data_IF_237397824120
#
_entry.id   IF_237397824120
#
_cell.length_a   1.000
_cell.length_b   1.000
_cell.length_c   1.000
_cell.angle_alpha   90.00
_cell.angle_beta   90.00
_cell.angle_gamma   90.00
#
_symmetry.space_group_name_H-M   'P 1'
#
loop_
_entity.id
_entity.type
_entity.pdbx_description
1 polymer ?
#
# COMPACT_ATOMS: atom_id res chain seq x y z
N UNK A 1 17.71 -16.17 -46.53
CA UNK A 1 17.74 -16.81 -45.45
C UNK A 1 16.42 -17.17 -44.46
N UNK A 2 16.16 -17.82 -44.34
CA UNK A 2 15.18 -17.64 -44.26
C UNK A 2 14.13 -18.24 -43.51
N UNK A 3 13.21 -19.66 -43.42
CA UNK A 3 12.45 -20.58 -42.78
C UNK A 3 12.57 -20.71 -41.70
N UNK A 4 13.72 -20.88 -41.36
CA UNK A 4 14.92 -22.37 -40.28
C UNK A 4 14.59 -21.01 -39.15
N UNK A 5 15.25 -20.28 -39.49
CA UNK A 5 15.62 -18.94 -38.25
C UNK A 5 14.18 -18.16 -37.48
N UNK A 6 13.06 -18.04 -38.93
CA UNK A 6 11.90 -17.91 -37.63
C UNK A 6 11.09 -19.16 -37.18
N UNK A 7 11.24 -20.43 -37.45
CA UNK A 7 10.85 -21.15 -36.43
C UNK A 7 11.26 -21.41 -35.22
N UNK A 8 13.24 -21.56 -35.10
CA UNK A 8 13.46 -21.36 -33.76
C UNK A 8 13.09 -20.37 -32.68
N UNK A 9 12.77 -19.06 -33.05
CA UNK A 9 12.88 -18.43 -32.45
C UNK A 9 11.25 -18.03 -32.00
N UNK A 10 10.07 -18.53 -32.93
CA UNK A 10 8.46 -18.84 -32.14
C UNK A 10 8.65 -19.59 -30.81
N UNK A 11 9.45 -20.63 -30.74
CA UNK A 11 9.64 -22.11 -29.44
C UNK A 11 10.32 -20.98 -28.76
N UNK A 12 10.78 -20.04 -28.90
CA UNK A 12 11.33 -19.09 -27.45
C UNK A 12 10.75 -18.06 -27.01
N UNK A 13 9.19 -17.46 -27.52
CA UNK A 13 8.56 -16.46 -26.96
C UNK A 13 7.92 -16.84 -25.42
N UNK A 14 7.94 -15.96 -24.78
CA UNK A 14 7.48 -17.08 -23.61
C UNK A 14 6.21 -16.89 -23.70
N UNK A 15 4.90 -18.25 -23.07
CA UNK A 15 3.73 -17.85 -23.06
C UNK A 15 3.02 -16.72 -22.40
N UNK A 16 4.61 -16.41 -21.61
CA UNK A 16 3.81 -14.91 -21.09
C UNK A 16 4.27 -13.38 -21.22
N UNK A 17 4.71 -13.31 -22.54
CA UNK A 17 5.04 -12.22 -23.30
C UNK A 17 3.77 -11.19 -23.50
N UNK A 18 3.56 -10.01 -23.29
CA UNK A 18 2.17 -9.28 -23.22
C UNK A 18 2.60 -8.19 -23.74
N UNK A 19 2.77 -7.62 -24.82
CA UNK A 19 2.95 -6.10 -25.74
C UNK A 19 2.98 -4.96 -25.05
N UNK A 20 1.97 -4.94 -24.08
CA UNK A 20 1.38 -3.50 -23.48
C UNK A 20 2.90 -3.54 -22.05
N UNK A 21 3.41 -4.69 -21.53
CA UNK A 21 4.52 -4.26 -20.71
C UNK A 21 5.41 -4.30 -21.39
N UNK A 22 5.54 -4.57 -22.76
CA UNK A 22 7.19 -4.57 -23.14
C UNK A 22 7.04 -3.12 -23.90
N UNK A 23 5.81 -2.40 -24.29
CA UNK A 23 5.33 -0.78 -24.41
C UNK A 23 6.10 0.23 -22.99
N UNK A 24 6.24 -0.60 -22.01
CA UNK A 24 6.08 -0.08 -20.70
C UNK A 24 7.88 0.07 -20.23
N UNK A 25 8.39 -1.46 -20.65
CA UNK A 25 9.97 -1.32 -20.51
C UNK A 25 10.78 -0.33 -21.46
N UNK A 26 9.45 -0.78 -22.74
CA UNK A 26 10.84 0.39 -24.10
C UNK A 26 9.67 1.19 -25.20
N UNK A 27 10.22 1.99 -23.85
CA UNK A 27 9.43 3.66 -24.42
C UNK A 27 9.45 4.19 -25.53
N UNK A 28 10.64 3.52 -26.68
CA UNK A 28 10.89 3.64 -27.78
C UNK A 28 9.77 2.80 -29.01
N UNK A 29 9.57 1.99 -27.93
CA UNK A 29 8.26 1.25 -29.03
C UNK A 29 7.02 1.31 -28.68
N UNK A 30 6.58 2.74 -27.99
CA UNK A 30 5.40 2.70 -27.43
C UNK A 30 4.17 2.56 -28.92
N UNK A 31 4.65 3.13 -30.07
CA UNK A 31 3.46 3.52 -31.13
C UNK A 31 3.70 2.14 -31.88
N UNK A 32 3.88 1.01 -31.28
CA UNK A 32 4.38 -0.55 -32.41
C UNK A 32 2.85 -0.90 -31.95
N UNK A 33 2.46 -2.26 -33.17
CA UNK A 33 1.43 -2.61 -32.74
C UNK A 33 1.92 -3.72 -32.39
N UNK A 34 1.09 -4.76 -31.34
CA UNK A 34 1.30 -5.97 -30.63
C UNK A 34 2.35 -6.72 -31.79
N UNK A 35 2.02 -7.15 -33.03
CA UNK A 35 3.24 -8.05 -33.87
C UNK A 35 3.92 -7.25 -34.28
N UNK A 36 4.22 -5.94 -34.28
CA UNK A 36 5.54 -5.25 -34.40
C UNK A 36 6.30 -5.83 -33.22
N UNK A 37 5.84 -5.11 -32.02
CA UNK A 37 6.47 -5.73 -30.83
C UNK A 37 6.80 -7.33 -30.63
N UNK A 38 5.79 -8.16 -31.31
CA UNK A 38 6.48 -9.78 -31.31
C UNK A 38 7.53 -9.79 -32.04
N UNK A 39 7.74 -9.22 -33.06
CA UNK A 39 8.98 -8.82 -34.22
C UNK A 39 9.92 -8.72 -33.35
N UNK A 40 9.73 -7.16 -32.77
CA UNK A 40 10.95 -6.94 -32.28
C UNK A 40 11.56 -7.15 -31.34
N UNK A 41 10.67 -7.84 -30.27
CA UNK A 41 11.34 -9.08 -29.23
C UNK A 41 11.70 -10.46 -29.52
N UNK A 42 11.47 -10.60 -30.67
CA UNK A 42 12.23 -11.71 -31.27
C UNK A 42 13.44 -11.22 -31.88
N UNK A 43 13.70 -10.31 -32.17
CA UNK A 43 14.69 -10.11 -33.45
C UNK A 43 15.82 -9.46 -32.25
N UNK A 44 15.13 -8.38 -31.30
CA UNK A 44 16.16 -7.73 -30.82
C UNK A 44 16.65 -8.64 -29.19
N UNK A 45 15.93 -9.60 -28.67
CA UNK A 45 16.37 -10.64 -28.06
C UNK A 45 16.22 -9.70 -26.10
N UNK A 46 15.70 -8.59 -26.13
CA UNK A 46 16.10 -7.58 -25.16
C UNK A 46 15.17 -8.65 -23.76
N UNK A 47 15.56 -8.05 -22.29
CA UNK A 47 15.03 -8.69 -21.33
C UNK A 47 13.84 -8.25 -21.45
N UNK A 48 12.89 -9.08 -20.94
CA UNK A 48 11.54 -9.11 -20.13
C UNK A 48 11.11 -9.56 -19.17
N UNK A 49 11.02 -8.67 -18.20
CA UNK A 49 10.80 -8.53 -16.68
C UNK A 49 10.61 -7.17 -16.71
N UNK A 50 9.27 -7.80 -16.07
CA UNK A 50 8.17 -6.63 -15.38
C UNK A 50 8.59 -6.54 -13.95
N UNK A 51 9.46 -7.00 -13.55
CA UNK A 51 9.48 -7.08 -11.97
C UNK A 51 10.50 -5.58 -11.36
N UNK A 52 10.79 -5.12 -12.67
CA UNK A 52 11.83 -4.05 -12.80
C UNK A 52 11.30 -2.70 -12.49
N UNK A 53 10.02 -2.92 -13.20
CA UNK A 53 9.16 -1.18 -13.81
C UNK A 53 8.57 -1.51 -11.53
N UNK A 54 7.86 -2.35 -11.07
CA UNK A 54 7.57 -2.49 -10.12
C UNK A 54 8.41 -2.09 -8.86
N UNK A 55 7.70 -1.04 -7.84
CA UNK A 55 8.38 -1.23 -6.78
C UNK A 55 8.21 -2.42 -6.09
N UNK A 56 10.02 -2.81 -4.95
CA UNK A 56 10.50 -3.86 -4.23
C UNK A 56 9.43 -4.02 -3.20
N UNK A 57 8.26 -3.53 -3.20
CA UNK A 57 7.65 -3.90 -1.94
C UNK A 57 5.88 -3.83 -2.55
N UNK A 58 5.90 -4.10 -3.95
CA UNK A 58 4.94 -4.20 -4.48
C UNK A 58 4.01 -5.64 -4.56
N UNK A 59 2.92 -5.74 -4.16
CA UNK A 59 2.17 -6.90 -3.58
C UNK A 59 0.84 -6.35 -4.43
N UNK A 60 0.65 -7.73 -5.33
CA UNK A 60 -0.54 -7.33 -6.29
C UNK A 60 -2.15 -7.82 -5.23
N UNK A 61 -1.71 -8.82 -4.67
CA UNK A 61 -3.24 -8.91 -3.20
C UNK A 61 -3.25 -8.00 -2.63
N UNK A 62 -2.16 -7.19 -2.22
CA UNK A 62 -2.60 -6.22 -1.12
C UNK A 62 -2.98 -4.86 -1.99
N UNK A 63 -2.79 -4.73 -3.51
CA UNK A 63 -3.09 -3.56 -3.90
C UNK A 63 -4.27 -4.05 -4.50
N UNK A 64 -4.88 -5.30 -5.10
CA UNK A 64 -6.19 -5.65 -5.26
C UNK A 64 -7.16 -4.86 -4.02
N UNK A 65 -6.77 -5.72 -2.67
CA UNK A 65 -7.67 -5.18 -1.55
C UNK A 65 -7.73 -4.11 -1.17
N UNK A 66 -6.72 -2.96 -1.11
CA UNK A 66 -6.87 -1.64 -0.84
C UNK A 66 -7.52 -0.82 -1.86
N UNK A 67 -8.03 -1.71 -2.91
CA UNK A 67 -8.73 -0.80 -3.81
C UNK A 67 -9.40 -1.73 -4.67
N UNK A 68 -10.55 -1.97 -3.79
CA UNK A 68 -12.07 -2.79 -4.28
C UNK A 68 -12.63 -3.42 -5.46
N UNK A 69 -12.16 -1.89 -6.15
CA UNK A 69 -12.71 -2.04 -7.91
C UNK A 69 -11.94 -3.08 -8.80
N UNK A 70 -10.67 -2.93 -8.40
CA UNK A 70 -9.66 -3.64 -9.00
C UNK A 70 -9.85 -5.42 -8.39
N UNK A 71 -10.63 -6.09 -7.65
CA UNK A 71 -10.72 -7.16 -7.32
C UNK A 71 -10.81 -8.27 -8.03
N UNK A 72 -11.54 -7.64 -9.07
CA UNK A 72 -11.84 -8.86 -10.78
C UNK A 72 -10.44 -8.79 -11.58
N UNK A 73 -9.59 -8.23 -11.18
CA UNK A 73 -8.42 -8.38 -12.05
C UNK A 73 -7.69 -9.22 -12.13
N UNK A 74 -7.11 -9.75 -13.29
CA UNK A 74 -5.72 -10.97 -12.38
C UNK A 74 -4.64 -10.23 -12.25
N UNK A 75 -3.60 -10.72 -12.12
CA UNK A 75 -2.36 -10.81 -11.37
C UNK A 75 -1.93 -9.53 -12.50
N UNK A 76 -1.56 -10.22 -13.63
CA UNK A 76 -1.10 -9.31 -14.90
C UNK A 76 -1.87 -8.00 -15.01
N UNK A 77 -3.29 -7.72 -15.43
CA UNK A 77 -3.61 -6.80 -15.40
C UNK A 77 -4.05 -5.58 -14.23
N UNK A 78 -3.72 -6.24 -13.05
CA UNK A 78 -3.59 -5.32 -11.48
C UNK A 78 -2.22 -4.58 -11.85
N UNK A 79 -0.92 -5.62 -12.32
CA UNK A 79 0.00 -5.30 -12.41
C UNK A 79 0.32 -3.82 -12.98
N UNK A 80 -0.60 -3.99 -14.58
CA UNK A 80 -0.42 -3.69 -15.25
C UNK A 80 -1.25 -2.09 -15.13
N UNK A 81 -2.44 -2.41 -14.52
CA UNK A 81 -3.53 -1.32 -14.12
C UNK A 81 -1.96 -0.19 -12.46
N UNK A 82 -1.92 -0.80 -11.75
CA UNK A 82 -0.75 -0.41 -11.70
C UNK A 82 0.60 0.57 -12.17
N UNK A 83 0.95 -0.05 -13.28
CA UNK A 83 2.09 0.71 -13.60
C UNK A 83 1.83 1.80 -14.44
N UNK A 84 0.15 1.90 -15.17
CA UNK A 84 -0.22 2.93 -16.10
C UNK A 84 -0.88 4.08 -15.08
N UNK A 85 -1.96 3.74 -14.18
CA UNK A 85 -2.74 4.41 -13.47
C UNK A 85 -3.10 4.63 -12.05
N UNK A 86 -1.76 4.00 -11.49
CA UNK A 86 -1.67 4.27 -10.20
C UNK A 86 -1.18 5.76 -9.42
N UNK A 87 -0.19 6.38 -10.46
CA UNK A 87 0.25 7.56 -9.83
C UNK A 87 -0.82 8.60 -10.08
N UNK A 88 -1.81 8.45 -10.90
CA UNK A 88 -2.49 9.35 -11.50
C UNK A 88 -3.77 9.36 -10.64
N UNK A 89 -3.86 8.39 -10.06
CA UNK A 89 -5.31 7.89 -9.26
C UNK A 89 -4.70 8.02 -7.81
N UNK A 90 -3.38 8.29 -7.39
CA UNK A 90 -2.98 8.12 -6.20
C UNK A 90 -3.31 6.55 -5.57
N UNK A 91 -2.93 5.57 -6.27
CA UNK A 91 -3.81 4.40 -5.52
C UNK A 91 -2.72 3.86 -4.62
N UNK A 92 -3.12 3.52 -3.18
CA UNK A 92 -2.63 2.98 -1.92
C UNK A 92 -2.15 1.44 -2.69
N UNK A 93 -0.84 1.06 -2.70
CA UNK A 93 -0.31 -0.23 -2.83
C UNK A 93 0.29 -1.05 -2.31
N UNK A 94 0.61 -0.67 -1.11
CA UNK A 94 1.05 -1.28 0.19
C UNK A 94 0.83 -1.06 1.52
N UNK A 95 0.94 -1.27 2.68
CA UNK A 95 0.46 -1.05 3.91
C UNK A 95 1.30 -0.79 4.70
N UNK A 96 2.52 0.49 4.27
CA UNK A 96 3.37 1.51 4.52
C UNK A 96 2.75 3.01 5.26
N UNK A 97 2.24 2.22 7.10
CA UNK A 97 2.02 3.42 7.19
C UNK A 97 3.40 4.32 7.79
N UNK A 98 2.91 5.94 8.66
CA UNK A 98 4.02 6.55 9.00
C UNK A 98 4.45 5.73 10.25
N UNK A 99 6.14 6.31 10.12
CA UNK A 99 7.46 5.56 11.25
C UNK A 99 6.89 6.08 12.36
N UNK A 100 5.77 6.96 12.47
CA UNK A 100 5.28 7.33 14.15
C UNK A 100 3.44 6.68 14.56
N UNK A 101 3.08 5.54 13.34
CA UNK A 101 2.13 5.15 13.63
C UNK A 101 2.36 3.70 14.86
N UNK A 102 1.53 3.78 15.72
CA UNK A 102 1.48 2.95 16.82
C UNK A 102 0.27 1.98 16.89
N UNK A 103 -0.03 1.11 16.30
CA UNK A 103 -0.82 -0.24 16.15
C UNK A 103 -1.43 -0.28 17.42
N UNK A 104 -1.60 -0.55 18.47
CA UNK A 104 -1.55 -0.17 20.23
C UNK A 104 -2.76 0.87 20.08
N UNK A 105 -1.77 2.01 20.11
CA UNK A 105 -2.50 3.27 20.01
C UNK A 105 -3.75 3.53 19.08
N UNK A 106 -3.46 2.97 17.95
CA UNK A 106 -4.81 2.93 17.00
C UNK A 106 -5.55 2.34 17.46
N UNK A 107 -5.88 1.10 17.59
CA UNK A 107 -6.72 0.30 18.49
C UNK A 107 -7.30 0.79 19.72
N UNK A 108 -6.55 1.15 20.61
CA UNK A 108 -6.83 1.55 22.25
C UNK A 108 -7.67 2.76 22.03
N UNK A 109 -7.23 3.82 21.22
CA UNK A 109 -7.91 5.00 21.06
C UNK A 109 -9.27 5.02 20.28
N UNK A 110 -9.59 4.00 19.39
CA UNK A 110 -10.61 4.43 18.67
C UNK A 110 -11.23 2.88 18.69
N UNK A 111 -12.50 2.96 19.83
CA UNK A 111 -13.47 1.99 20.26
C UNK A 111 -13.93 1.32 19.11
N UNK A 112 -14.25 1.27 18.00
CA UNK A 112 -15.05 1.11 17.17
C UNK A 112 -14.53 0.13 16.24
N UNK A 113 -13.00 0.42 16.57
CA UNK A 113 -11.70 -0.30 15.65
C UNK A 113 -11.01 -1.58 16.49
N UNK A 114 -11.55 -1.72 17.75
CA UNK A 114 -10.73 -2.74 18.88
C UNK A 114 -10.83 -3.95 18.19
N UNK A 115 -11.77 -4.51 17.30
CA UNK A 115 -12.10 -6.05 16.88
C UNK A 115 -10.99 -6.41 15.59
N UNK A 116 -10.71 -5.65 14.66
CA UNK A 116 -10.18 -5.35 13.89
C UNK A 116 -8.50 -6.19 13.54
N UNK A 117 -7.87 -6.93 13.09
CA UNK A 117 -6.21 -7.17 12.87
C UNK A 117 -5.82 -6.16 12.96
N UNK A 118 -4.68 -6.58 12.98
CA UNK A 118 -3.49 -5.41 13.05
C UNK A 118 -3.44 -5.17 11.31
N UNK A 119 -4.10 -5.71 10.54
CA UNK A 119 -3.53 -5.97 9.08
C UNK A 119 -4.60 -4.88 8.70
N UNK A 120 -6.25 -5.65 9.24
CA UNK A 120 -7.28 -4.45 8.60
C UNK A 120 -7.20 -3.02 9.60
N UNK A 121 -6.45 -2.75 11.07
CA UNK A 121 -6.29 -1.72 11.65
C UNK A 121 -5.16 -0.96 10.35
N UNK A 122 -4.65 -1.40 9.95
CA UNK A 122 -3.62 -0.91 9.20
C UNK A 122 -4.30 0.03 7.64
N UNK A 123 -4.65 -1.16 7.09
CA UNK A 123 -5.82 -0.66 5.98
C UNK A 123 -6.89 0.48 6.50
N UNK A 124 -7.09 0.24 7.43
CA UNK A 124 -8.58 1.55 7.65
C UNK A 124 -8.02 2.72 7.85
N UNK A 125 -6.37 2.42 8.36
CA UNK A 125 -5.18 4.26 8.74
C UNK A 125 -5.34 4.53 7.39
N UNK A 126 -5.37 3.64 6.79
CA UNK A 126 -4.49 4.31 5.16
C UNK A 126 -5.39 4.69 4.63
N UNK A 127 -7.02 3.99 3.92
CA UNK A 127 -8.20 4.50 4.06
C UNK A 127 -8.86 5.50 4.22
N UNK A 128 -8.89 5.75 5.55
CA UNK A 128 -10.43 6.56 6.27
C UNK A 128 -9.61 7.49 7.41
N UNK A 129 -8.61 6.39 8.02
CA UNK A 129 -8.27 7.01 9.69
C UNK A 129 -7.57 8.53 9.49
N UNK A 130 -6.80 8.45 8.14
CA UNK A 130 -6.22 9.92 8.04
C UNK A 130 -7.06 11.13 7.84
N UNK A 131 -8.30 10.82 7.07
CA UNK A 131 -9.20 11.34 6.94
C UNK A 131 -10.51 11.97 7.77
N UNK A 132 -10.72 11.24 8.85
CA UNK A 132 -11.16 10.96 9.62
C UNK A 132 -10.50 11.39 11.03
N UNK A 133 -9.35 11.98 11.02
CA UNK A 133 -7.90 12.36 11.97
C UNK A 133 -8.17 11.47 12.79
N UNK A 134 -8.21 10.15 13.19
CA UNK A 134 -8.24 9.07 13.90
C UNK A 134 -6.74 9.40 15.08
N UNK A 135 -6.95 9.03 16.37
CA UNK A 135 -5.80 9.12 17.14
C UNK A 135 -5.07 7.77 16.57
N UNK A 136 -3.95 8.17 16.39
CA UNK A 136 -3.13 6.95 15.33
C UNK A 136 -1.17 6.73 16.18
N UNK A 137 -1.07 7.52 16.56
CA UNK A 137 0.23 7.92 17.58
C UNK A 137 0.35 8.19 19.11
N UNK A 138 1.24 7.84 19.22
CA UNK A 138 1.69 8.37 21.12
C UNK A 138 1.59 9.88 21.19
N UNK A 139 0.45 10.40 21.77
CA UNK A 139 0.45 12.08 21.80
C UNK A 139 0.62 12.49 23.42
N UNK A 140 0.89 12.00 23.64
CA UNK A 140 1.96 12.25 25.37
C UNK A 140 2.67 13.24 25.22
N UNK A 141 3.46 13.41 24.11
CA UNK A 141 4.38 14.28 23.48
C UNK A 141 4.06 15.16 22.48
N UNK A 142 3.46 15.18 21.93
CA UNK A 142 2.32 15.81 20.15
C UNK A 142 1.82 17.03 20.83
N UNK A 143 1.82 18.41 20.10
CA UNK A 143 1.10 19.26 20.09
C UNK A 143 -0.41 19.38 19.99
N UNK A 144 -0.40 18.41 19.33
CA UNK A 144 -1.73 17.85 19.03
C UNK A 144 -2.53 17.33 20.19
N UNK A 145 -1.70 16.46 21.20
CA UNK A 145 -2.32 16.23 22.98
C UNK A 145 -3.25 17.17 23.51
N UNK A 146 -2.41 18.13 23.23
CA UNK A 146 -2.64 19.42 24.34
C UNK A 146 -3.92 20.18 23.48
N UNK A 147 -4.09 20.09 22.34
CA UNK A 147 -5.17 20.65 21.13
C UNK A 147 -6.47 19.96 21.71
N UNK A 148 -6.19 18.18 21.22
CA UNK A 148 -7.65 17.80 21.65
C UNK A 148 -7.52 17.63 23.35
N UNK A 149 -6.52 17.61 24.24
CA UNK A 149 -7.17 17.76 25.44
C UNK A 149 -7.49 18.77 25.72
N UNK A 150 -7.57 20.31 25.49
CA UNK A 150 -8.35 21.28 25.53
C UNK A 150 -9.52 21.31 24.86
N UNK A 151 -9.46 20.68 23.89
CA UNK A 151 -11.26 20.07 23.01
C UNK A 151 -11.94 19.06 22.68
N UNK A 152 -12.13 18.33 24.40
CA UNK A 152 -11.81 17.13 24.76
C UNK A 152 -13.37 16.44 24.20
N UNK A 153 -13.85 16.23 22.98
CA UNK A 153 -14.81 15.43 23.00
C UNK A 153 -14.63 14.02 23.25
N UNK A 154 -15.23 13.78 24.50
CA UNK A 154 -15.42 12.85 25.77
C UNK A 154 -15.08 11.43 25.36
N UNK A 155 -15.33 11.27 23.82
CA UNK A 155 -15.27 9.95 23.43
C UNK A 155 -13.94 8.88 23.38
N UNK A 156 -12.61 10.09 22.64
CA UNK A 156 -11.46 10.36 22.47
C UNK A 156 -10.98 9.96 23.57
N UNK A 157 -11.14 10.65 24.87
CA UNK A 157 -10.39 10.41 25.92
C UNK A 157 -10.32 9.45 26.42
N UNK A 158 -11.57 8.97 26.84
CA UNK A 158 -11.63 7.57 27.70
C UNK A 158 -10.95 6.52 26.86
N UNK A 159 -10.62 6.29 25.25
CA UNK A 159 -9.96 5.39 25.04
C UNK A 159 -8.53 5.67 24.77
N UNK A 160 -7.86 6.95 25.20
CA UNK A 160 -6.69 7.01 25.49
C UNK A 160 -6.12 6.58 26.84
N UNK A 161 -7.27 7.11 27.87
CA UNK A 161 -7.17 7.22 29.05
C UNK A 161 -6.70 4.88 29.29
N UNK A 162 -7.89 4.87 28.53
CA UNK A 162 -7.77 3.39 28.74
C UNK A 162 -6.39 2.54 28.26
N UNK A 163 -6.19 2.65 27.39
CA UNK A 163 -5.06 2.78 26.60
C UNK A 163 -3.59 2.84 27.29
N UNK A 164 -3.27 4.05 28.18
CA UNK A 164 -2.42 4.70 29.29
C UNK A 164 -2.97 3.69 30.31
N UNK A 165 -3.64 3.26 31.01
CA UNK A 165 -4.05 2.55 32.21
C UNK A 165 -3.28 1.13 31.89
N UNK A 166 -3.85 0.76 30.46
CA UNK A 166 -3.40 -0.65 30.25
C UNK A 166 -1.48 -0.53 30.06
N UNK A 167 -1.13 0.61 29.28
CA UNK A 167 0.48 0.60 29.53
C UNK A 167 0.82 0.80 30.42
N UNK A 168 0.69 1.58 31.60
CA UNK A 168 0.61 1.44 32.82
C UNK A 168 1.03 0.75 33.81
N UNK A 169 0.07 -0.22 33.88
CA UNK A 169 0.56 -2.03 34.33
C UNK A 169 1.61 -2.00 33.84
N UNK A 170 2.05 -2.20 32.73
CA UNK A 170 3.43 -2.70 32.17
C UNK A 170 4.78 -1.22 32.47
N UNK A 171 4.41 0.35 32.45
CA UNK A 171 5.65 0.71 32.13
C UNK A 171 5.20 2.17 33.12
N UNK A 172 5.34 2.79 34.09
CA UNK A 172 5.72 3.58 34.81
C UNK A 172 4.59 4.82 35.61
N UNK A 173 5.04 5.23 36.88
CA UNK A 173 4.18 6.13 37.82
C UNK A 173 4.63 7.71 36.96
N UNK A 174 5.35 7.79 35.93
CA UNK A 174 5.45 9.17 35.48
C UNK A 174 4.21 9.52 34.89
N UNK A 175 3.49 8.37 33.71
CA UNK A 175 2.61 8.43 33.19
C UNK A 175 0.98 9.08 33.96
N UNK A 176 0.70 8.12 35.05
CA UNK A 176 -0.20 8.02 35.84
C UNK A 176 -0.33 9.55 36.74
N UNK A 177 0.99 9.74 36.60
CA UNK A 177 1.32 11.60 37.63
C UNK A 177 1.05 12.69 36.47
N UNK A 178 1.11 12.64 35.30
CA UNK A 178 0.39 13.26 34.34
C UNK A 178 -0.69 13.25 34.12
N UNK A 179 -1.55 12.50 33.95
CA UNK A 179 -2.70 12.13 33.76
C UNK A 179 -3.78 12.90 35.03
N UNK A 180 -3.34 12.30 36.41
CA UNK A 180 -3.90 13.12 37.27
C UNK A 180 -3.87 14.48 37.46
N UNK A 181 -2.76 15.05 37.00
CA UNK A 181 -2.67 16.57 37.27
C UNK A 181 -3.45 16.93 36.43
N UNK A 182 -4.07 16.34 35.32
CA UNK A 182 -5.14 16.54 34.42
C UNK A 182 -6.34 16.68 34.67
#
# INVERSE_FOLDING_TARGET
MNGVYKFMYYHTIPKTFKPDFYRLLYKEHELKTDTELLIIYILEAKPYDISQLLPIDFNVDVYKELNTDLQKLTVEQAQLHFLKYSSIEKRLYNLNVPSDFSIEVYRYSNKDLQHLTDTDLKKHFLINGKNEKRIYKDVLYDEQFFKIYNNIQTDNFYGFKSYVEDITQIKSEKLLTLINKI
#
